data_IF_461271320863
#
_entry.id   IF_461271320863
#
_cell.length_a   1.000
_cell.length_b   1.000
_cell.length_c   1.000
_cell.angle_alpha   90.00
_cell.angle_beta   90.00
_cell.angle_gamma   90.00
#
_symmetry.space_group_name_H-M   'P 1'
#
loop_
_entity.id
_entity.type
_entity.pdbx_description
1 polymer ?
#
# COMPACT_ATOMS: atom_id res chain seq x y z
N UNK A 1 -15.60 -84.14 13.79
CA UNK A 1 -15.75 -83.08 12.73
C UNK A 1 -15.81 -81.55 13.10
N UNK A 2 -14.84 -81.20 13.45
CA UNK A 2 -14.81 -79.71 13.85
C UNK A 2 -14.87 -78.82 12.49
N UNK A 3 -15.35 -78.33 12.00
CA UNK A 3 -15.60 -77.06 10.85
C UNK A 3 -15.02 -75.68 11.54
N UNK A 4 -14.00 -75.74 11.35
CA UNK A 4 -13.25 -73.97 11.69
C UNK A 4 -13.65 -72.84 10.64
N UNK A 5 -14.53 -71.99 10.41
CA UNK A 5 -15.02 -71.28 10.18
C UNK A 5 -13.72 -69.76 9.94
N UNK A 6 -12.79 -69.73 9.12
CA UNK A 6 -12.22 -68.52 8.79
C UNK A 6 -12.66 -67.30 8.26
N UNK A 7 -12.87 -65.97 9.14
CA UNK A 7 -13.36 -64.96 9.12
C UNK A 7 -12.18 -63.72 8.50
N UNK A 8 -12.31 -64.15 7.42
CA UNK A 8 -10.91 -63.19 6.65
C UNK A 8 -11.78 -61.47 7.10
N UNK A 9 -10.86 -60.93 7.71
CA UNK A 9 -10.90 -59.46 8.17
C UNK A 9 -10.27 -58.56 7.29
N UNK A 10 -11.26 -58.10 5.57
CA UNK A 10 -11.00 -56.67 4.91
C UNK A 10 -10.66 -55.73 5.62
N UNK A 11 -9.27 -55.36 5.16
CA UNK A 11 -8.77 -54.43 5.48
C UNK A 11 -8.91 -52.89 4.14
N UNK A 12 -9.91 -52.29 4.29
CA UNK A 12 -10.02 -51.63 3.33
C UNK A 12 -9.31 -50.27 3.48
N UNK A 13 -7.77 -50.13 3.07
CA UNK A 13 -6.98 -48.88 2.86
C UNK A 13 -7.70 -48.16 2.12
N UNK A 14 -8.48 -46.97 2.45
CA UNK A 14 -9.04 -45.84 2.18
C UNK A 14 -7.76 -45.09 1.30
N UNK A 15 -7.28 -45.14 0.24
CA UNK A 15 -6.08 -44.10 -0.23
C UNK A 15 -7.36 -43.13 -0.58
N UNK A 16 -7.25 -41.71 0.05
CA UNK A 16 -7.81 -40.77 0.35
C UNK A 16 -6.57 -40.07 -1.01
N UNK A 17 -7.30 -39.48 -2.23
CA UNK A 17 -6.76 -39.04 -2.96
C UNK A 17 -6.45 -37.66 -2.47
N UNK A 18 -5.05 -37.25 -2.70
CA UNK A 18 -4.39 -36.22 -2.20
C UNK A 18 -5.10 -35.08 -4.25
N UNK A 19 -6.16 -34.23 -3.57
CA UNK A 19 -6.79 -33.35 -4.61
C UNK A 19 -5.19 -32.70 -5.36
N UNK A 20 -5.30 -32.78 -6.65
CA UNK A 20 -3.89 -31.89 -7.64
C UNK A 20 -3.83 -30.72 -6.75
N UNK A 21 -2.85 -30.31 -6.23
CA UNK A 21 -2.16 -28.85 -6.15
C UNK A 21 -2.24 -28.14 -6.87
N UNK A 22 -2.98 -27.31 -6.72
CA UNK A 22 -3.65 -26.18 -7.72
C UNK A 22 -2.51 -25.37 -7.91
N UNK A 23 -2.31 -24.84 -8.82
CA UNK A 23 -1.18 -23.42 -9.33
C UNK A 23 -1.47 -22.39 -8.37
N UNK A 24 -0.99 -21.66 -7.53
CA UNK A 24 -0.89 -20.54 -6.63
C UNK A 24 -1.82 -19.36 -8.22
N UNK A 25 -2.47 -18.89 -7.34
CA UNK A 25 -2.93 -18.00 -8.11
C UNK A 25 -2.20 -16.31 -8.51
N UNK A 26 -1.51 -16.35 -9.57
CA UNK A 26 -0.77 -15.28 -9.86
C UNK A 26 -1.30 -13.75 -9.97
N UNK A 27 -0.71 -13.54 -8.81
CA UNK A 27 -1.55 -11.46 -8.37
C UNK A 27 -0.20 -10.81 -8.36
N UNK A 28 -0.32 -10.03 -9.58
CA UNK A 28 0.47 -8.65 -10.02
C UNK A 28 -0.23 -7.30 -9.47
N UNK A 29 0.95 -6.94 -8.65
CA UNK A 29 0.82 -5.54 -7.86
C UNK A 29 1.26 -4.28 -8.20
N UNK A 30 0.74 -2.89 -8.45
CA UNK A 30 1.33 -1.43 -8.93
C UNK A 30 2.22 -1.46 -7.64
N UNK A 31 2.21 -1.67 -6.68
CA UNK A 31 2.92 -1.08 -5.73
C UNK A 31 2.88 -2.38 -4.65
N UNK A 32 4.36 -2.39 -3.93
CA UNK A 32 4.67 -3.69 -3.11
C UNK A 32 3.80 -3.62 -1.90
N UNK A 33 2.91 -2.78 -1.49
CA UNK A 33 2.17 -2.78 0.18
C UNK A 33 1.25 -3.46 -0.52
N UNK A 34 0.36 -3.36 -1.47
CA UNK A 34 -0.88 -4.25 -1.94
C UNK A 34 -0.38 -5.72 -2.06
N UNK A 35 0.57 -6.19 -2.83
CA UNK A 35 1.47 -7.38 -2.98
C UNK A 35 1.75 -7.84 -1.61
N UNK A 36 2.11 -6.94 -0.50
CA UNK A 36 1.80 -7.58 0.88
C UNK A 36 0.98 -7.75 1.44
N UNK A 37 -0.18 -6.90 1.38
CA UNK A 37 -1.36 -7.15 1.88
C UNK A 37 -2.48 -8.56 0.99
N UNK A 38 -1.24 -8.81 -0.02
CA UNK A 38 -2.15 -10.12 -0.94
C UNK A 38 -1.83 -11.27 -0.42
N UNK A 39 -0.45 -11.58 0.30
CA UNK A 39 0.44 -12.42 0.64
C UNK A 39 -0.01 -12.51 2.12
N UNK A 40 -0.60 -11.91 2.54
CA UNK A 40 -0.96 -12.02 4.37
C UNK A 40 -2.47 -12.62 4.12
N UNK A 41 -3.61 -12.27 3.33
CA UNK A 41 -4.56 -12.29 3.14
C UNK A 41 -4.85 -14.17 1.92
N UNK A 42 -3.21 -14.31 1.26
CA UNK A 42 -3.55 -15.29 0.26
C UNK A 42 -2.47 -16.38 0.82
N UNK A 43 -1.29 -16.38 1.36
CA UNK A 43 -0.46 -17.38 2.40
C UNK A 43 0.13 -18.17 0.97
N UNK A 44 0.21 -19.49 1.00
CA UNK A 44 1.24 -20.25 -0.14
C UNK A 44 -0.06 -20.26 -1.27
N UNK A 45 -1.47 -19.66 -1.26
CA UNK A 45 -2.27 -19.73 -2.85
C UNK A 45 -2.21 -18.72 -3.16
N UNK A 46 -1.17 -17.87 -2.91
CA UNK A 46 -0.97 -16.70 -3.99
C UNK A 46 0.49 -16.45 -4.25
N UNK A 47 0.88 -16.48 -5.63
CA UNK A 47 2.31 -16.13 -6.53
C UNK A 47 2.39 -14.63 -6.79
N UNK A 48 2.98 -13.49 -5.80
CA UNK A 48 2.65 -12.18 -5.58
C UNK A 48 4.32 -11.64 -6.38
N UNK A 49 3.88 -10.95 -7.29
CA UNK A 49 5.14 -10.12 -8.15
C UNK A 49 4.58 -8.45 -8.02
N UNK A 50 5.63 -8.13 -7.61
CA UNK A 50 5.36 -6.26 -7.99
C UNK A 50 6.12 -5.80 -8.75
N UNK A 51 5.09 -4.54 -9.48
CA UNK A 51 4.99 -4.08 -10.73
C UNK A 51 6.58 -3.05 -10.18
N UNK A 52 5.77 -1.90 -9.35
CA UNK A 52 6.58 -0.94 -8.76
C UNK A 52 7.61 -1.18 -7.69
N UNK A 53 8.67 -0.78 -7.30
CA UNK A 53 9.99 -1.25 -5.96
C UNK A 53 8.99 -0.26 -5.04
N UNK A 54 9.77 -0.42 -3.50
CA UNK A 54 9.17 0.52 -2.28
C UNK A 54 9.76 1.45 -2.35
N UNK A 55 10.91 1.93 -2.88
CA UNK A 55 11.79 3.29 -2.73
C UNK A 55 12.04 4.13 -3.99
N UNK A 56 11.00 3.44 -5.12
CA UNK A 56 10.50 4.63 -6.00
C UNK A 56 8.98 4.62 -6.11
N UNK A 57 9.28 6.50 -6.52
CA UNK A 57 7.79 7.22 -6.91
C UNK A 57 6.57 6.28 -7.09
N UNK A 58 5.73 5.83 -6.84
CA UNK A 58 4.66 5.02 -7.74
C UNK A 58 4.05 5.54 -8.78
N UNK A 59 4.00 6.87 -9.31
CA UNK A 59 3.51 8.21 -10.03
C UNK A 59 4.33 8.09 -11.37
N UNK A 60 5.45 7.47 -10.90
CA UNK A 60 6.64 7.22 -11.77
C UNK A 60 7.19 6.23 -12.30
N UNK A 61 6.60 5.10 -12.60
CA UNK A 61 7.31 3.61 -12.87
C UNK A 61 7.60 3.70 -14.64
N UNK A 62 8.92 3.04 -14.32
CA UNK A 62 8.78 3.14 -15.91
C UNK A 62 8.63 2.07 -16.54
N UNK A 63 7.88 2.21 -17.73
CA UNK A 63 7.18 1.25 -18.40
C UNK A 63 8.37 0.35 -19.38
N UNK A 64 8.44 -1.12 -18.45
CA UNK A 64 9.37 -1.85 -19.25
C UNK A 64 8.34 -3.02 -20.26
N UNK A 65 9.15 -3.76 -21.21
CA UNK A 65 8.49 -4.74 -21.48
C UNK A 65 8.34 -5.91 -20.75
N UNK A 66 9.18 -6.05 -19.60
CA UNK A 66 9.26 -7.22 -18.79
C UNK A 66 7.88 -7.08 -17.98
N UNK A 67 7.37 -6.10 -17.39
CA UNK A 67 6.43 -5.91 -16.93
C UNK A 67 5.34 -6.19 -17.60
N UNK A 68 5.06 -6.50 -18.97
CA UNK A 68 4.02 -6.86 -19.46
C UNK A 68 3.94 -8.05 -19.49
N UNK A 69 5.26 -8.96 -19.55
CA UNK A 69 5.46 -10.52 -19.60
C UNK A 69 4.67 -11.06 -17.77
N UNK A 70 4.62 -10.18 -17.13
CA UNK A 70 4.42 -10.48 -15.41
C UNK A 70 2.65 -10.04 -15.60
N UNK A 71 2.30 -8.90 -16.15
CA UNK A 71 0.92 -8.99 -16.19
C UNK A 71 -0.18 -9.75 -17.29
N UNK A 72 0.94 -10.15 -18.05
CA UNK A 72 0.32 -11.24 -19.51
C UNK A 72 -0.07 -12.92 -18.15
N UNK A 73 0.85 -13.33 -17.33
CA UNK A 73 0.43 -14.13 -16.93
C UNK A 73 -0.47 -14.34 -15.45
N UNK A 74 -0.68 -12.56 -15.07
CA UNK A 74 -1.55 -12.52 -14.19
C UNK A 74 -3.20 -13.03 -14.18
N UNK A 75 -3.30 -13.69 -12.86
CA UNK A 75 -5.35 -13.97 -12.27
C UNK A 75 -5.42 -12.55 -11.91
N UNK A 76 -4.58 -11.77 -10.84
CA UNK A 76 -5.33 -10.51 -10.33
C UNK A 76 -4.01 -9.65 -10.43
N UNK A 77 -4.95 -8.32 -10.92
CA UNK A 77 -4.15 -7.30 -10.79
C UNK A 77 -4.85 -6.43 -9.83
N UNK A 78 -3.60 -6.07 -8.37
CA UNK A 78 -4.13 -5.11 -7.95
C UNK A 78 -3.34 -4.37 -7.86
N UNK A 79 -4.41 -2.60 -8.04
CA UNK A 79 -3.16 -1.25 -8.12
C UNK A 79 -4.26 -0.30 -7.32
N UNK A 80 -3.42 0.89 -6.92
CA UNK A 80 -3.97 1.58 -5.78
C UNK A 80 -5.48 2.13 -6.48
N UNK A 81 -5.20 3.13 -7.60
CA UNK A 81 -6.32 3.54 -8.58
C UNK A 81 -6.37 5.10 -8.17
N UNK A 82 -7.29 5.85 -8.27
CA UNK A 82 -7.48 7.15 -7.98
C UNK A 82 -6.67 7.60 -8.91
N UNK A 83 -6.08 7.54 -10.15
CA UNK A 83 -5.13 7.77 -11.14
C UNK A 83 -4.00 7.74 -10.74
N UNK A 84 -3.40 7.53 -9.53
CA UNK A 84 -2.08 7.28 -9.28
C UNK A 84 -1.24 6.47 -10.12
N UNK A 85 -1.23 5.66 -11.13
CA UNK A 85 -0.85 4.76 -12.03
C UNK A 85 -1.46 4.72 -13.35
N UNK A 86 -1.25 6.11 -13.63
CA UNK A 86 -2.37 6.74 -14.90
C UNK A 86 -1.39 6.86 -15.64
N UNK A 87 -0.21 7.42 -15.25
CA UNK A 87 0.73 7.71 -16.72
C UNK A 87 1.64 6.48 -17.27
N UNK A 88 1.50 4.87 -16.64
CA UNK A 88 2.45 4.29 -16.94
C UNK A 88 1.75 2.66 -16.98
N UNK A 89 0.20 2.58 -15.95
CA UNK A 89 -0.12 1.07 -16.26
C UNK A 89 -0.95 1.18 -17.05
N UNK A 90 -1.86 1.94 -17.46
CA UNK A 90 -2.74 1.15 -18.56
C UNK A 90 -2.45 0.91 -19.94
N UNK A 91 -1.10 1.42 -20.35
CA UNK A 91 -0.34 0.89 -21.55
C UNK A 91 0.25 -0.24 -21.46
N UNK A 92 0.36 -0.92 -20.04
CA UNK A 92 1.53 -2.03 -19.73
C UNK A 92 0.05 -2.93 -19.77
N UNK A 93 -0.84 -2.69 -19.48
CA UNK A 93 -2.34 -3.47 -19.19
C UNK A 93 -3.15 -4.02 -20.32
N UNK A 94 -3.16 -2.93 -21.26
CA UNK A 94 -3.36 -3.08 -22.87
C UNK A 94 -2.42 -4.20 -23.32
N UNK A 95 -1.23 -3.56 -23.40
CA UNK A 95 0.02 -4.37 -23.99
C UNK A 95 0.10 -5.57 -23.60
N UNK A 96 -0.41 -6.08 -22.40
CA UNK A 96 0.02 -6.97 -22.05
C UNK A 96 -1.27 -8.46 -22.85
N UNK A 97 -2.50 -7.63 -23.54
CA UNK A 97 -3.07 -8.89 -24.25
C UNK A 97 -3.94 -9.76 -23.13
N UNK A 98 -3.80 -9.84 -21.83
CA UNK A 98 -4.36 -10.51 -21.00
C UNK A 98 -5.83 -10.16 -20.41
N UNK A 99 -6.92 -10.57 -21.07
CA UNK A 99 -8.39 -10.83 -20.83
C UNK A 99 -8.78 -10.76 -19.86
N UNK A 100 -7.76 -11.36 -18.73
CA UNK A 100 -8.58 -11.35 -17.06
C UNK A 100 -8.37 -9.90 -16.35
N UNK A 101 -7.30 -8.78 -16.50
CA UNK A 101 -6.61 -8.43 -16.26
C UNK A 101 -7.48 -6.74 -16.44
N UNK A 102 -8.12 -6.78 -17.69
CA UNK A 102 -8.53 -5.61 -18.63
C UNK A 102 -9.85 -4.98 -17.29
N UNK A 103 -9.82 -3.73 -17.67
CA UNK A 103 -10.39 -3.06 -16.66
C UNK A 103 -11.85 -3.19 -16.69
N UNK A 104 -12.20 -3.32 -15.28
CA UNK A 104 -13.65 -3.62 -15.36
C UNK A 104 -13.67 -5.64 -15.13
N UNK A 105 -13.17 -6.06 -15.61
CA UNK A 105 -12.60 -7.83 -15.34
C UNK A 105 -12.62 -8.14 -14.17
N UNK A 106 -12.66 -9.44 -13.71
CA UNK A 106 -12.92 -10.20 -12.49
C UNK A 106 -11.20 -10.18 -12.08
N UNK A 107 -10.43 -10.48 -12.65
CA UNK A 107 -8.66 -10.27 -12.51
C UNK A 107 -8.22 -9.06 -12.34
N UNK A 108 -9.03 -7.79 -12.18
CA UNK A 108 -8.64 -5.84 -12.37
C UNK A 108 -9.24 -5.61 -10.88
N UNK A 109 -8.83 -5.23 -9.78
CA UNK A 109 -8.86 -5.18 -8.39
C UNK A 109 -8.36 -3.42 -8.60
N UNK A 110 -9.12 -2.31 -8.59
CA UNK A 110 -9.07 -1.27 -7.70
C UNK A 110 -9.38 -1.39 -6.29
N UNK A 111 -8.09 -1.01 -5.67
CA UNK A 111 -8.10 -1.15 -4.25
C UNK A 111 -8.94 0.09 -3.91
N UNK A 112 -9.25 1.30 -4.31
CA UNK A 112 -9.27 2.42 -3.57
C UNK A 112 -11.17 2.44 -3.42
N UNK A 113 -11.78 1.56 -4.15
CA UNK A 113 -13.22 1.23 -4.54
C UNK A 113 -13.97 1.46 -2.86
N UNK A 114 -13.32 0.86 -1.90
CA UNK A 114 -14.31 0.68 -0.78
C UNK A 114 -13.10 1.59 0.45
N UNK A 115 -12.36 2.62 0.21
CA UNK A 115 -12.33 3.48 0.69
C UNK A 115 -12.24 4.81 0.96
N UNK A 116 -12.53 5.34 2.47
CA UNK A 116 -13.41 6.49 2.51
C UNK A 116 -12.35 7.46 2.18
N UNK A 117 -12.82 8.08 0.78
CA UNK A 117 -11.54 9.03 -0.18
C UNK A 117 -11.25 10.41 0.61
N UNK A 118 -10.05 10.83 0.59
CA UNK A 118 -9.85 12.12 1.24
C UNK A 118 -9.65 12.83 0.13
N UNK A 119 -9.21 14.22 0.17
CA UNK A 119 -9.05 15.40 -0.19
C UNK A 119 -9.47 15.34 -1.97
N UNK A 120 -10.96 15.27 -1.80
CA UNK A 120 -11.87 15.00 -3.08
C UNK A 120 -11.88 16.72 -4.03
N UNK A 121 -11.11 16.89 -4.85
CA UNK A 121 -11.34 18.76 -5.43
C UNK A 121 -12.87 19.00 -5.35
N UNK A 122 -12.83 19.87 -4.96
CA UNK A 122 -14.28 20.76 -5.20
C UNK A 122 -14.51 21.86 -6.71
N UNK A 123 -13.19 21.47 -7.10
CA UNK A 123 -13.33 22.27 -8.51
C UNK A 123 -12.74 21.33 -9.80
N UNK A 124 -13.16 21.68 -10.82
CA UNK A 124 -12.84 20.99 -11.92
C UNK A 124 -11.03 20.91 -11.69
N UNK A 125 -10.41 20.25 -12.08
CA UNK A 125 -9.14 19.55 -11.94
C UNK A 125 -8.30 19.81 -13.42
N UNK A 126 -7.13 20.29 -13.73
CA UNK A 126 -6.90 20.20 -15.25
C UNK A 126 -4.96 20.54 -14.57
N UNK A 127 -4.70 20.27 -15.86
CA UNK A 127 -3.04 19.92 -16.39
C UNK A 127 -2.51 21.12 -15.10
N UNK A 128 -2.77 22.04 -14.92
CA UNK A 128 -2.03 23.52 -14.53
C UNK A 128 -2.34 23.07 -13.03
N UNK A 129 -2.86 22.42 -12.75
CA UNK A 129 -2.87 22.04 -11.12
C UNK A 129 -1.39 20.76 -11.08
N UNK A 130 -0.59 20.31 -11.71
CA UNK A 130 0.09 19.56 -11.31
C UNK A 130 -0.42 18.20 -11.36
N UNK A 131 0.24 17.27 -10.39
CA UNK A 131 -0.43 15.62 -10.18
C UNK A 131 -1.30 15.50 -9.05
N UNK A 132 -2.59 16.46 -8.86
CA UNK A 132 -3.57 16.51 -8.62
C UNK A 132 -4.93 15.62 -9.37
N UNK A 133 -5.29 14.41 -7.87
CA UNK A 133 -5.70 13.49 -8.39
C UNK A 133 -6.98 13.66 -8.85
N UNK A 134 -8.15 13.59 -9.66
CA UNK A 134 -9.50 14.56 -9.50
C UNK A 134 -10.69 13.57 -8.68
N UNK A 135 -9.98 12.06 -8.58
CA UNK A 135 -11.08 11.58 -7.42
C UNK A 135 -10.83 11.41 -6.23
N UNK A 136 -9.70 12.40 -5.61
CA UNK A 136 -8.90 12.42 -4.37
C UNK A 136 -7.95 11.78 -4.26
N UNK A 137 -7.10 11.98 -3.05
CA UNK A 137 -6.00 11.60 -2.92
C UNK A 137 -5.88 9.99 -2.93
N UNK A 138 -4.73 10.07 -3.76
CA UNK A 138 -4.59 8.29 -3.93
C UNK A 138 -3.93 7.46 -2.83
N UNK A 139 -3.19 7.97 -2.05
CA UNK A 139 -1.67 7.55 -0.83
C UNK A 139 -2.98 6.87 0.73
N UNK A 140 -3.17 6.04 0.28
CA UNK A 140 -4.43 5.23 1.07
C UNK A 140 -3.62 3.91 2.27
N UNK A 141 -2.89 3.50 1.84
CA UNK A 141 -2.56 2.28 2.25
C UNK A 141 -1.65 2.18 3.49
N UNK A 142 -1.33 3.14 3.44
CA UNK A 142 -0.45 3.17 5.66
C UNK A 142 -1.22 3.09 6.59
N UNK A 143 -2.33 3.67 6.70
CA UNK A 143 -3.17 3.57 7.95
C UNK A 143 -4.01 2.33 8.45
N UNK A 144 -4.31 1.44 9.62
CA UNK A 144 -4.77 0.09 9.54
C UNK A 144 -5.94 -0.08 9.33
N UNK A 145 -6.86 1.05 9.77
CA UNK A 145 -8.07 0.92 9.11
C UNK A 145 -7.94 0.65 7.29
N UNK A 146 -7.80 1.33 6.82
CA UNK A 146 -7.66 1.21 5.47
C UNK A 146 -7.22 -0.03 4.75
N UNK A 147 -5.81 -0.55 5.60
CA UNK A 147 -5.06 -2.01 5.48
C UNK A 147 -6.17 -2.86 5.60
N UNK A 148 -7.03 -3.42 6.47
CA UNK A 148 -7.86 -3.75 6.73
C UNK A 148 -8.96 -4.07 5.56
N UNK A 149 -9.46 -2.73 5.16
CA UNK A 149 -10.39 -2.78 4.04
C UNK A 149 -9.87 -3.02 3.01
N UNK A 150 -8.42 -3.20 2.48
CA UNK A 150 -7.66 -3.81 1.18
C UNK A 150 -7.74 -5.03 1.10
N UNK A 151 -7.16 -5.20 2.53
CA UNK A 151 -6.78 -7.13 2.55
C UNK A 151 -8.80 -7.76 2.63
N UNK A 152 -9.51 -7.02 3.12
CA UNK A 152 -10.90 -7.67 3.07
C UNK A 152 -11.19 -7.73 1.31
N UNK A 153 -11.04 -6.41 0.24
CA UNK A 153 -11.08 -6.31 -0.98
C UNK A 153 -10.85 -7.63 -1.90
N UNK A 154 -9.30 -7.32 -1.34
CA UNK A 154 -8.21 -8.78 -2.12
C UNK A 154 -8.87 -10.42 -1.69
N UNK A 155 -9.28 -10.66 -0.31
CA UNK A 155 -9.81 -11.59 -0.04
C UNK A 155 -11.02 -12.65 -0.89
N UNK A 156 -11.96 -10.96 -0.72
CA UNK A 156 -13.14 -10.99 -1.42
C UNK A 156 -13.14 -11.79 -3.13
N UNK A 157 -11.64 -11.07 -3.82
CA UNK A 157 -11.40 -11.34 -4.85
C UNK A 157 -10.97 -12.22 -5.43
N UNK A 158 -9.64 -12.88 -4.73
CA UNK A 158 -9.23 -14.18 -4.47
C UNK A 158 -10.44 -15.37 -4.44
N UNK A 159 -11.50 -15.39 -3.22
CA UNK A 159 -12.72 -16.42 -3.13
C UNK A 159 -13.26 -16.35 -4.42
N UNK A 160 -13.48 -15.19 -5.50
CA UNK A 160 -14.16 -15.66 -6.89
C UNK A 160 -12.92 -16.21 -7.71
N UNK A 161 -12.13 -15.72 -7.81
CA UNK A 161 -11.30 -16.59 -8.74
C UNK A 161 -10.56 -18.03 -8.69
N UNK A 162 -10.14 -17.97 -7.10
CA UNK A 162 -10.33 -19.50 -6.58
C UNK A 162 -11.14 -20.22 -5.26
N UNK A 163 -12.34 -20.49 -6.10
CA UNK A 163 -13.72 -20.76 -4.87
C UNK A 163 -12.78 -22.08 -3.74
N UNK A 164 -12.20 -22.77 -4.24
CA UNK A 164 -11.45 -24.12 -3.65
C UNK A 164 -10.69 -23.35 -2.24
N UNK A 165 -10.16 -22.11 -2.70
CA UNK A 165 -9.55 -21.41 -1.36
C UNK A 165 -10.24 -21.11 -0.49
N UNK A 166 -11.62 -20.21 -0.96
CA UNK A 166 -12.52 -19.39 0.25
C UNK A 166 -12.25 -19.18 1.59
N UNK A 167 -12.14 -20.92 2.16
CA UNK A 167 -12.01 -21.31 3.65
C UNK A 167 -10.59 -19.96 4.21
N UNK A 168 -9.67 -20.84 3.49
CA UNK A 168 -8.11 -20.47 3.58
C UNK A 168 -8.25 -19.22 3.72
N UNK A 169 -8.85 -18.24 2.91
CA UNK A 169 -8.84 -16.38 2.89
C UNK A 169 -9.62 -16.33 4.15
N UNK A 170 -10.42 -16.75 4.00
CA UNK A 170 -11.28 -16.28 4.95
C UNK A 170 -10.84 -16.66 6.38
N UNK A 171 -10.18 -17.72 6.88
CA UNK A 171 -9.15 -17.88 8.36
C UNK A 171 -7.96 -16.57 8.01
N UNK A 172 -7.83 -16.43 6.95
CA UNK A 172 -6.16 -15.62 7.00
C UNK A 172 -6.63 -14.34 6.97
N UNK A 173 -7.69 -13.92 6.51
CA UNK A 173 -7.99 -12.64 6.87
C UNK A 173 -8.27 -12.14 7.91
N UNK A 174 -9.23 -13.02 9.13
CA UNK A 174 -9.68 -13.03 10.50
C UNK A 174 -8.33 -12.93 10.95
N UNK A 175 -7.17 -13.71 10.90
CA UNK A 175 -6.34 -13.54 11.65
C UNK A 175 -4.99 -12.30 11.08
N UNK A 176 -5.48 -12.20 10.32
CA UNK A 176 -4.59 -10.70 9.59
C UNK A 176 -5.33 -9.71 10.07
N UNK A 177 -6.80 -9.24 10.67
CA UNK A 177 -7.24 -8.41 11.06
C UNK A 177 -6.93 -8.00 12.93
N UNK A 178 -6.91 -9.69 13.38
CA UNK A 178 -6.45 -10.15 15.02
C UNK A 178 -5.54 -8.87 14.94
N UNK A 179 -4.13 -9.53 14.04
CA UNK A 179 -2.81 -9.35 14.11
C UNK A 179 -2.69 -7.25 14.17
N UNK A 180 -3.18 -6.72 13.35
CA UNK A 180 -3.97 -5.65 12.87
C UNK A 180 -4.13 -4.98 14.49
N UNK A 181 -5.42 -5.56 14.78
CA UNK A 181 -6.02 -5.12 16.12
C UNK A 181 -5.04 -4.82 17.49
N UNK A 182 -4.02 -6.05 17.56
CA UNK A 182 -3.06 -5.70 18.72
C UNK A 182 -2.29 -5.03 18.53
N UNK A 183 -1.62 -5.30 17.05
CA UNK A 183 -0.78 -4.34 17.06
C UNK A 183 -1.14 -2.50 17.12
N UNK A 184 -2.13 -2.12 16.68
CA UNK A 184 -2.89 -0.91 16.81
C UNK A 184 -2.51 -0.87 18.98
N UNK A 185 -2.94 -1.42 19.52
CA UNK A 185 -3.14 -1.56 20.92
C UNK A 185 -1.08 -1.23 21.28
N UNK A 186 -0.16 -2.27 20.71
CA UNK A 186 1.05 -1.98 20.73
C UNK A 186 1.30 -0.59 20.60
N UNK A 187 0.72 -0.12 19.40
CA UNK A 187 1.61 1.43 18.70
C UNK A 187 1.09 2.61 19.68
N UNK A 188 0.15 2.22 20.48
CA UNK A 188 -0.17 3.52 21.34
C UNK A 188 0.39 4.47 21.99
N UNK A 189 1.75 3.88 22.14
CA UNK A 189 2.75 4.48 22.93
C UNK A 189 3.45 5.03 22.16
N UNK A 190 3.16 4.70 20.78
CA UNK A 190 4.12 5.55 19.42
C UNK A 190 3.63 6.73 19.28
N UNK A 191 1.96 6.34 18.82
CA UNK A 191 1.43 6.93 18.42
C UNK A 191 0.89 8.41 19.33
N UNK A 192 0.57 8.26 20.91
CA UNK A 192 0.67 9.45 21.76
C UNK A 192 2.15 10.18 21.61
N UNK A 193 3.11 9.71 21.51
CA UNK A 193 4.49 10.87 21.08
C UNK A 193 4.32 11.25 20.00
N UNK A 194 3.49 11.08 19.03
CA UNK A 194 3.17 11.29 17.52
C UNK A 194 2.57 12.79 17.34
N UNK A 195 1.18 12.06 17.95
CA UNK A 195 -0.08 12.47 17.69
C UNK A 195 0.03 14.13 18.06
N UNK A 196 -0.94 14.61 16.95
CA UNK A 196 -1.67 16.45 17.00
C UNK A 196 -0.52 17.29 16.79
N UNK A 197 1.00 16.87 15.83
CA UNK A 197 1.83 17.74 15.27
C UNK A 197 0.94 18.71 14.15
N UNK A 198 1.43 20.03 14.09
CA UNK A 198 1.72 20.47 12.92
C UNK A 198 2.99 20.00 11.98
N UNK A 199 2.76 19.94 10.89
CA UNK A 199 3.98 19.45 9.90
C UNK A 199 3.99 20.21 8.97
N UNK A 200 4.82 20.31 7.50
CA UNK A 200 5.19 20.18 6.21
C UNK A 200 5.63 19.12 5.61
N UNK A 201 5.00 18.77 4.77
CA UNK A 201 5.63 17.67 3.94
C UNK A 201 6.07 17.78 2.38
N UNK A 202 6.92 16.81 1.88
CA UNK A 202 7.26 17.24 0.98
C UNK A 202 6.30 17.22 -0.25
N UNK A 203 5.55 16.18 -0.41
CA UNK A 203 4.80 15.95 -1.33
C UNK A 203 3.05 15.85 -0.64
N UNK A 204 1.86 16.00 -0.85
CA UNK A 204 0.76 15.74 -0.39
C UNK A 204 0.62 14.08 -0.29
N UNK A 205 1.42 13.34 0.25
CA UNK A 205 0.94 11.73 0.56
C UNK A 205 0.45 11.32 1.63
N UNK A 206 1.00 12.13 2.78
CA UNK A 206 0.48 11.93 4.17
C UNK A 206 -0.95 12.24 4.39
N UNK A 207 -1.79 12.75 3.91
CA UNK A 207 -3.43 13.15 4.32
C UNK A 207 -4.31 11.85 4.95
N UNK A 208 -3.97 10.46 4.70
CA UNK A 208 -4.24 9.81 5.47
C UNK A 208 -3.35 9.12 6.89
N UNK A 209 -2.44 9.37 6.62
CA UNK A 209 -1.53 9.17 8.10
C UNK A 209 -1.90 10.30 8.81
N UNK A 210 -1.89 11.58 8.34
CA UNK A 210 -2.15 12.83 9.36
C UNK A 210 -3.78 12.96 9.76
N UNK A 211 -4.43 12.22 8.81
CA UNK A 211 -6.03 12.01 8.98
C UNK A 211 -6.01 10.50 10.58
N UNK A 212 -5.15 9.83 10.61
CA UNK A 212 -4.62 8.55 11.87
C UNK A 212 -4.34 9.16 13.16
N UNK A 213 -3.56 10.13 12.72
CA UNK A 213 -2.36 10.45 13.63
C UNK A 213 -2.87 11.85 14.16
N UNK A 214 -3.89 12.57 13.65
CA UNK A 214 -4.18 13.91 14.01
C UNK A 214 -3.42 14.89 13.54
N UNK A 215 -2.64 15.03 12.67
CA UNK A 215 -1.44 15.59 12.41
C UNK A 215 -2.40 17.06 11.86
N UNK A 216 -1.80 18.06 11.58
CA UNK A 216 -1.85 19.19 11.03
C UNK A 216 -1.28 19.72 10.02
N UNK A 217 -1.65 19.24 8.41
CA UNK A 217 -0.47 19.61 7.47
C UNK A 217 -0.98 21.81 7.20
N UNK A 218 0.45 22.10 7.01
CA UNK A 218 0.67 23.68 7.40
C UNK A 218 0.80 23.94 5.65
N UNK A 219 1.40 22.83 5.13
CA UNK A 219 2.00 23.23 3.90
C UNK A 219 2.92 22.15 3.42
N UNK A 220 3.30 22.17 2.14
CA UNK A 220 3.73 21.77 1.04
C UNK A 220 5.47 22.09 0.18
N UNK A 221 6.49 21.29 0.56
CA UNK A 221 7.40 21.87 -0.57
C UNK A 221 7.34 22.58 -1.60
N UNK A 222 6.65 20.73 -2.40
CA UNK A 222 5.87 21.45 -4.03
C UNK A 222 4.60 22.56 -3.39
N UNK A 223 4.99 23.16 -4.45
CA UNK A 223 3.74 24.42 -4.69
C UNK A 223 1.93 23.71 -5.04
N UNK A 224 2.75 22.83 -5.93
CA UNK A 224 1.52 22.02 -6.13
C UNK A 224 1.87 20.73 -6.60
N UNK A 225 1.37 19.26 -6.23
CA UNK A 225 1.50 17.99 -6.19
C UNK A 225 2.00 18.30 -7.58
N UNK A 226 3.80 16.51 -7.65
CA UNK A 226 4.10 16.91 -8.81
C UNK A 226 5.00 18.25 -9.53
N UNK A 227 5.05 19.61 -9.07
CA UNK A 227 5.51 20.76 -9.48
C UNK A 227 6.77 20.68 -8.54
N UNK A 228 8.02 20.70 -8.93
CA UNK A 228 8.59 21.17 -8.25
C UNK A 228 8.98 22.49 -7.59
N UNK A 229 9.19 22.88 -6.17
CA UNK A 229 9.30 24.48 -5.32
C UNK A 229 10.62 24.90 -6.08
N UNK A 230 10.03 26.07 -6.30
CA UNK A 230 10.83 27.38 -6.09
C UNK A 230 11.41 28.14 -5.20
N UNK A 231 11.97 29.19 -5.41
CA UNK A 231 12.49 29.91 -4.37
C UNK A 231 11.79 30.54 -3.63
N UNK A 232 10.79 31.52 -4.37
CA UNK A 232 9.75 32.33 -3.37
C UNK A 232 8.69 31.94 -3.18
N UNK A 233 8.58 30.13 -3.26
CA UNK A 233 7.47 29.24 -2.15
C UNK A 233 8.23 29.12 -1.28
N UNK A 234 9.50 28.55 -1.65
CA UNK A 234 9.94 27.99 -0.67
C UNK A 234 10.48 29.20 0.99
N UNK A 235 10.77 30.40 0.53
CA UNK A 235 10.83 31.21 1.37
C UNK A 235 9.05 31.78 2.06
N UNK A 236 8.66 31.56 1.46
CA UNK A 236 6.76 31.68 2.22
C UNK A 236 6.99 30.99 3.26
N UNK A 237 6.90 29.24 2.47
CA UNK A 237 6.57 28.61 3.29
C UNK A 237 7.79 28.42 4.40
N UNK A 238 8.77 28.83 5.01
CA UNK A 238 9.68 28.73 5.68
C UNK A 238 9.29 29.87 6.84
N UNK A 239 8.61 30.98 6.63
CA UNK A 239 8.32 31.83 7.15
C UNK A 239 6.71 31.35 7.67
N UNK A 240 6.17 30.65 7.01
CA UNK A 240 4.63 29.99 7.40
C UNK A 240 5.31 29.01 8.74
N UNK A 241 6.25 28.37 8.36
CA UNK A 241 6.57 27.16 9.10
C UNK A 241 7.12 27.94 10.64
N UNK A 242 7.71 28.78 10.69
CA UNK A 242 8.36 29.67 11.50
C UNK A 242 6.87 30.34 12.41
N UNK A 243 6.10 30.95 11.84
CA UNK A 243 4.72 31.68 12.38
C UNK A 243 4.46 30.70 13.19
N UNK A 244 3.98 29.31 12.47
CA UNK A 244 2.65 28.34 12.72
C UNK A 244 3.95 27.54 14.17
N UNK A 245 4.78 27.18 14.08
CA UNK A 245 5.94 26.80 15.20
C UNK A 245 5.80 25.19 14.56
N UNK A 246 6.09 24.83 13.61
CA UNK A 246 6.20 23.45 12.63
C UNK A 246 7.61 23.26 13.21
N UNK A 247 7.39 22.35 13.44
CA UNK A 247 8.85 21.20 13.89
C UNK A 247 9.33 20.19 13.34
N UNK A 248 8.31 19.71 12.41
CA UNK A 248 8.64 18.68 11.87
C UNK A 248 8.41 18.51 10.01
N UNK A 249 9.31 18.13 9.21
CA UNK A 249 9.38 18.10 8.01
C UNK A 249 9.18 16.71 7.48
N UNK A 250 8.36 16.39 7.20
CA UNK A 250 8.07 14.65 6.18
C UNK A 250 8.32 14.68 4.98
N UNK A 251 9.64 14.12 4.41
CA UNK A 251 9.96 13.63 3.18
C UNK A 251 9.64 12.49 2.97
N UNK A 252 9.46 12.05 1.77
CA UNK A 252 9.52 10.10 1.02
C UNK A 252 10.88 9.76 1.10
N UNK A 253 10.91 8.91 0.78
CA UNK A 253 12.84 8.31 0.96
C UNK A 253 12.66 8.20 -0.93
N UNK A 254 12.01 8.44 -1.92
CA UNK A 254 12.09 8.82 -3.03
C UNK A 254 13.17 10.19 -3.59
N UNK A 255 12.36 11.26 -2.95
CA UNK A 255 12.82 12.53 -3.04
C UNK A 255 14.28 13.40 -2.50
N UNK A 256 14.67 13.93 -3.50
CA UNK A 256 16.15 14.76 -3.12
C UNK A 256 15.81 15.48 -1.97
N UNK A 257 16.62 15.08 -0.78
CA UNK A 257 16.54 16.03 0.32
C UNK A 257 17.12 17.31 0.82
N UNK A 258 17.81 17.54 -0.22
CA UNK A 258 19.13 19.21 -0.26
C UNK A 258 17.97 20.07 -0.05
N UNK A 259 16.98 20.27 -0.84
CA UNK A 259 16.12 21.35 -0.99
C UNK A 259 15.23 21.07 0.60
N UNK A 260 14.65 19.56 1.11
CA UNK A 260 13.55 19.59 2.22
C UNK A 260 14.90 20.07 3.35
N UNK A 261 15.78 19.71 3.59
CA UNK A 261 16.84 19.62 4.62
C UNK A 261 17.48 21.14 4.59
N UNK A 262 17.47 21.90 3.39
CA UNK A 262 17.45 23.85 3.96
C UNK A 262 16.34 24.18 4.21
N UNK A 263 15.07 24.17 3.55
CA UNK A 263 13.88 24.30 4.43
C UNK A 263 13.95 24.27 5.51
N UNK A 264 13.85 23.01 5.98
CA UNK A 264 14.09 22.33 7.49
C UNK A 264 15.06 23.05 8.36
N UNK A 265 16.40 23.51 8.16
CA UNK A 265 17.25 24.22 8.82
C UNK A 265 17.12 25.84 8.80
N UNK A 266 16.70 26.16 8.33
CA UNK A 266 15.92 27.44 7.87
C UNK A 266 14.81 27.79 8.95
N UNK A 267 13.75 26.86 8.88
CA UNK A 267 12.78 26.73 9.89
C UNK A 267 13.30 26.61 11.52
N UNK A 268 14.40 25.87 11.42
CA UNK A 268 14.19 25.05 12.97
C UNK A 268 13.64 23.97 13.14
N UNK A 269 13.34 23.73 12.15
CA UNK A 269 12.44 22.18 12.32
C UNK A 269 13.60 21.55 11.96
N UNK A 270 13.09 19.87 11.82
CA UNK A 270 13.54 18.59 12.21
C UNK A 270 13.00 17.80 10.58
N UNK A 271 13.96 17.49 10.22
CA UNK A 271 13.28 16.42 8.73
C UNK A 271 13.61 14.73 8.87
N UNK A 272 12.44 14.31 8.72
CA UNK A 272 12.43 13.13 8.49
C UNK A 272 12.58 12.07 7.47
N UNK A 273 13.25 11.62 7.09
CA UNK A 273 13.02 11.00 5.26
C UNK A 273 12.42 9.43 6.08
N UNK A 274 11.05 9.23 5.22
CA UNK A 274 9.79 8.26 5.83
C UNK A 274 9.76 7.26 4.76
N UNK A 275 9.66 6.44 5.07
CA UNK A 275 9.61 5.32 4.04
C UNK A 275 7.97 5.14 3.60
N UNK A 276 7.22 4.65 2.24
CA UNK A 276 6.29 4.93 1.48
C UNK A 276 5.79 3.78 1.82
N UNK A 277 6.22 2.95 1.36
CA UNK A 277 5.85 1.66 1.32
C UNK A 277 7.09 0.36 1.52
N UNK A 278 6.66 -1.16 1.43
CA UNK A 278 7.12 -1.83 1.79
C UNK A 278 8.09 -2.36 0.86
N UNK A 279 9.46 -2.80 1.01
CA UNK A 279 10.28 -2.68 0.18
C UNK A 279 10.89 -1.35 0.42
N UNK A 280 11.42 -0.30 1.06
CA UNK A 280 11.92 1.02 1.04
C UNK A 280 13.23 0.82 1.60
N UNK A 281 13.33 0.06 2.12
CA UNK A 281 14.92 -0.77 2.59
C UNK A 281 14.21 -1.99 2.92
N UNK A 282 15.89 -2.80 2.93
CA UNK A 282 15.90 -4.70 2.86
C UNK A 282 15.54 -4.98 4.37
N UNK A 283 14.61 -4.49 5.58
CA UNK A 283 13.87 -4.96 6.72
C UNK A 283 12.85 -4.78 6.53
N UNK A 284 11.96 -3.53 5.95
CA UNK A 284 10.68 -3.34 5.46
C UNK A 284 10.02 -4.55 4.46
N UNK A 285 9.70 -5.61 5.39
CA UNK A 285 9.38 -6.88 4.25
C UNK A 285 7.54 -6.70 4.41
N UNK A 286 6.97 -6.62 5.47
CA UNK A 286 5.74 -6.46 5.31
C UNK A 286 5.15 -5.19 5.74
N UNK A 287 3.93 -4.65 5.31
CA UNK A 287 3.44 -3.68 5.76
C UNK A 287 2.95 -3.58 7.06
N UNK A 288 2.99 -4.37 8.15
CA UNK A 288 3.37 -4.12 9.77
C UNK A 288 5.25 -3.33 9.89
N UNK A 289 6.09 -3.92 8.88
CA UNK A 289 7.61 -3.35 9.21
C UNK A 289 7.37 -1.57 8.87
N UNK A 290 6.42 -1.39 7.72
CA UNK A 290 6.10 -0.39 7.21
C UNK A 290 5.80 0.90 8.22
N UNK A 291 4.52 0.12 9.01
CA UNK A 291 4.03 0.97 9.47
C UNK A 291 5.04 1.21 11.16
N UNK A 292 5.13 0.00 11.80
CA UNK A 292 6.49 0.11 12.86
C UNK A 292 7.60 1.14 12.52
N UNK A 293 8.15 1.00 11.34
CA UNK A 293 8.68 2.14 10.52
C UNK A 293 8.50 3.45 11.17
N UNK A 294 7.45 3.90 10.35
CA UNK A 294 6.99 4.98 10.55
C UNK A 294 6.76 5.74 11.86
N UNK A 295 5.95 4.69 12.64
CA UNK A 295 5.79 5.38 14.26
C UNK A 295 6.96 4.90 15.03
N UNK A 296 8.12 4.33 14.73
CA UNK A 296 9.21 4.60 15.08
C UNK A 296 10.04 5.80 15.11
N UNK A 297 10.00 6.20 13.96
CA UNK A 297 11.01 7.47 13.27
C UNK A 297 9.91 8.82 13.79
N UNK A 298 8.64 8.64 13.83
CA UNK A 298 7.79 9.70 14.39
C UNK A 298 8.02 10.22 15.85
N UNK A 299 7.80 9.05 16.50
CA UNK A 299 7.85 8.89 18.15
C UNK A 299 9.29 9.28 18.42
N UNK A 300 10.66 8.97 17.62
CA UNK A 300 11.91 9.34 18.04
C UNK A 300 12.60 10.96 17.43
N UNK A 301 11.51 11.61 16.97
CA UNK A 301 11.52 12.84 16.10
C UNK A 301 11.03 13.80 16.89
N UNK A 302 10.22 13.48 18.45
CA UNK A 302 9.25 13.75 19.28
C UNK A 302 10.15 14.22 20.63
N UNK A 303 10.85 13.68 21.01
CA UNK A 303 12.26 14.37 21.89
C UNK A 303 13.52 15.08 20.97
#
# INVERSE_FOLDING_TARGET
MLRKFLFALALATGAGAAAPARAAVRVVSSIPTLGSLAKEVGGDRVDVVYLGKGYQDPHFVEPKPSLMVDLNKADLLLYVGLDLEIGWLPPLVLGSRNPKIQNGELGSLDCSRAIPVLDVPTTKVDRSMGDVHPQGNPHYWIPPANAKVIAKEIAGRLKQIDAAGAATYDKRLADFIARVDEAEKSWQPLIAKARGRKIVTYHKSWTYVSAWLGFTEIGYLEPKPGIPPDPQHLLSLIQTMRSEGVKLLLVEDFYNRNTAQLVASKASAKMLTLPTDVGATPDIKTWFDLVNAILKQLATASA
#
